data_IF_654405436278
#
_entry.id   IF_654405436278
#
_cell.length_a   1.000
_cell.length_b   1.000
_cell.length_c   1.000
_cell.angle_alpha   90.00
_cell.angle_beta   90.00
_cell.angle_gamma   90.00
#
_symmetry.space_group_name_H-M   'P 1'
#
loop_
_entity.id
_entity.type
_entity.pdbx_description
1 polymer ?
#
# COMPACT_ATOMS: atom_id res chain seq x y z
N UNK A 1 -7.56 28.84 4.15
CA UNK A 1 -8.42 28.03 4.14
C UNK A 1 -7.14 27.24 4.02
N UNK A 2 -7.41 25.86 4.42
CA UNK A 2 -6.64 24.72 4.39
C UNK A 2 -7.40 23.75 3.29
N UNK A 3 -6.85 23.37 2.11
CA UNK A 3 -7.55 22.51 1.40
C UNK A 3 -7.20 21.03 1.54
N UNK A 4 -8.33 20.73 2.34
CA UNK A 4 -8.28 18.87 2.74
C UNK A 4 -8.17 18.38 1.65
N UNK A 5 -7.05 18.01 0.88
CA UNK A 5 -7.08 16.52 -0.14
C UNK A 5 -7.12 15.09 0.47
N UNK A 6 -8.32 14.49 -0.45
CA UNK A 6 -8.44 13.19 0.18
C UNK A 6 -7.93 12.11 -0.93
N UNK A 7 -7.40 11.53 -0.08
CA UNK A 7 -6.76 10.34 -0.86
C UNK A 7 -8.02 8.80 -1.45
N UNK A 8 -8.35 8.87 -2.23
CA UNK A 8 -9.64 7.87 -2.69
C UNK A 8 -9.23 6.39 -2.30
N UNK A 9 -9.31 5.95 -1.23
CA UNK A 9 -8.55 4.77 -0.94
C UNK A 9 -9.56 3.76 -1.26
N UNK A 10 -10.71 3.65 -0.98
CA UNK A 10 -12.33 3.00 -1.38
C UNK A 10 -12.02 2.25 -2.91
N UNK A 11 -11.53 2.95 -4.16
CA UNK A 11 -11.19 2.57 -5.42
C UNK A 11 -9.98 2.14 -5.38
N UNK A 12 -8.90 2.00 -4.61
CA UNK A 12 -7.89 1.54 -4.17
C UNK A 12 -7.79 -0.13 -3.75
N UNK A 13 -8.99 -0.08 -3.19
CA UNK A 13 -9.10 -1.41 -2.19
C UNK A 13 -10.09 -2.39 -3.32
N UNK A 14 -11.19 -1.31 -3.87
CA UNK A 14 -11.99 -2.43 -5.27
C UNK A 14 -11.21 -2.72 -6.32
N UNK A 15 -9.83 -2.04 -6.76
CA UNK A 15 -8.96 -2.40 -7.66
C UNK A 15 -8.10 -3.19 -7.46
N UNK A 16 -7.59 -3.17 -5.91
CA UNK A 16 -6.14 -3.96 -5.56
C UNK A 16 -7.05 -4.66 -4.47
N UNK A 17 -7.61 -6.13 -4.31
CA UNK A 17 -7.99 -6.03 -3.11
C UNK A 17 -7.34 -7.01 -2.32
N UNK A 18 -6.13 -7.38 -2.72
CA UNK A 18 -5.26 -8.37 -1.86
C UNK A 18 -4.13 -7.25 -1.30
N UNK A 19 -3.81 -6.05 -1.61
CA UNK A 19 -3.21 -5.26 -1.15
C UNK A 19 -3.80 -4.55 0.32
N UNK A 20 -5.55 -4.31 0.06
CA UNK A 20 -6.22 -3.87 1.63
C UNK A 20 -5.79 -5.48 2.64
N UNK A 21 -5.68 -6.65 2.02
CA UNK A 21 -5.36 -7.88 2.78
C UNK A 21 -4.00 -7.83 3.25
N UNK A 22 -3.54 -7.26 2.60
CA UNK A 22 -1.86 -7.28 2.97
C UNK A 22 -1.71 -6.13 4.36
N UNK A 23 -2.59 -5.05 3.75
CA UNK A 23 -2.09 -4.02 4.91
C UNK A 23 -3.54 -4.23 6.37
N UNK A 24 -4.61 -4.73 6.10
CA UNK A 24 -4.97 -5.42 7.04
C UNK A 24 -4.12 -6.69 8.19
N UNK A 25 -3.83 -7.60 7.81
CA UNK A 25 -2.82 -8.80 7.78
C UNK A 25 -1.76 -7.84 8.52
N UNK A 26 -0.87 -7.11 8.40
CA UNK A 26 0.21 -6.11 8.41
C UNK A 26 -0.05 -5.45 10.00
N UNK A 27 -1.23 -5.09 10.01
CA UNK A 27 -1.88 -3.94 11.05
C UNK A 27 -2.57 -4.64 11.95
N UNK A 28 -3.09 -5.81 11.63
CA UNK A 28 -3.10 -7.04 12.82
C UNK A 28 -2.34 -7.50 13.67
N UNK A 29 -1.00 -7.80 13.07
CA UNK A 29 0.15 -8.07 13.63
C UNK A 29 0.59 -7.11 14.82
N UNK A 30 -0.12 -5.71 14.57
CA UNK A 30 0.51 -4.61 15.48
C UNK A 30 1.64 -3.76 14.63
N UNK A 31 2.04 -3.58 13.23
CA UNK A 31 2.95 -3.14 12.71
C UNK A 31 2.12 -1.71 12.05
N UNK A 32 3.01 -0.59 12.14
CA UNK A 32 2.30 0.77 11.45
C UNK A 32 2.47 0.59 9.77
N UNK A 33 1.61 0.46 8.99
CA UNK A 33 1.59 0.51 7.49
C UNK A 33 1.09 1.58 6.75
N UNK A 34 1.68 1.74 5.95
CA UNK A 34 1.13 2.86 5.14
C UNK A 34 1.53 2.88 3.35
N UNK A 35 0.69 3.20 2.50
CA UNK A 35 0.25 3.06 1.20
C UNK A 35 1.86 4.62 0.80
N UNK A 36 2.49 3.99 0.40
CA UNK A 36 3.65 5.20 -0.29
C UNK A 36 3.80 5.75 -1.75
N UNK A 37 4.61 6.19 -2.03
CA UNK A 37 5.07 6.10 -3.72
C UNK A 37 4.08 7.22 -4.86
N UNK A 38 3.57 6.29 -5.88
CA UNK A 38 3.48 6.72 -6.93
C UNK A 38 1.77 6.57 -6.64
N UNK A 39 1.31 5.90 -6.03
CA UNK A 39 -0.20 5.74 -5.87
C UNK A 39 -0.52 7.21 -4.82
N UNK A 40 -0.12 7.21 -3.82
CA UNK A 40 -0.54 8.31 -3.26
C UNK A 40 -0.13 9.83 -4.03
N UNK A 41 1.01 9.93 -4.43
CA UNK A 41 1.17 11.13 -5.57
C UNK A 41 0.37 11.03 -6.70
N UNK A 42 -0.17 10.15 -7.60
CA UNK A 42 -1.09 10.32 -8.38
C UNK A 42 -2.54 10.26 -8.08
N UNK A 43 -2.79 9.54 -6.76
CA UNK A 43 -4.26 10.64 -6.39
C UNK A 43 -4.32 11.81 -5.92
N UNK A 44 -3.14 12.14 -5.31
CA UNK A 44 -3.13 13.42 -5.46
C UNK A 44 -3.42 14.84 -6.10
N UNK A 45 -2.18 14.22 -7.23
CA UNK A 45 -2.39 14.69 -8.68
C UNK A 45 -3.72 15.04 -9.50
N UNK A 46 -4.58 13.73 -9.34
CA UNK A 46 -6.11 13.49 -10.03
C UNK A 46 -6.74 14.56 -9.41
N UNK A 47 -6.95 14.24 -7.84
CA UNK A 47 -7.88 15.17 -7.02
C UNK A 47 -7.84 16.39 -7.39
N UNK A 48 -6.49 17.33 -7.40
CA UNK A 48 -6.32 18.38 -7.49
C UNK A 48 -6.68 19.13 -8.88
N UNK A 49 -6.39 18.28 -9.77
CA UNK A 49 -6.71 18.72 -11.68
C UNK A 49 -8.04 18.20 -11.90
N UNK A 50 -8.91 17.32 -10.97
CA UNK A 50 -10.48 16.82 -11.74
C UNK A 50 -9.59 15.53 -12.50
N UNK A 51 -8.47 14.55 -12.55
CA UNK A 51 -8.58 13.92 -13.87
C UNK A 51 -9.21 12.56 -12.50
N UNK A 52 -9.51 11.74 -13.69
CA UNK A 52 -9.84 10.56 -13.13
C UNK A 52 -8.05 9.44 -12.69
N UNK A 53 -8.70 9.17 -11.58
CA UNK A 53 -7.58 8.41 -10.76
C UNK A 53 -7.63 6.90 -10.93
N UNK A 54 -6.68 6.20 -11.32
CA UNK A 54 -6.81 4.70 -11.48
C UNK A 54 -4.93 4.35 -11.17
N UNK A 55 -5.24 3.72 -9.54
CA UNK A 55 -4.10 2.99 -9.32
C UNK A 55 -3.31 2.36 -9.73
N UNK A 56 -1.77 2.06 -10.24
CA UNK A 56 -1.32 1.29 -11.30
C UNK A 56 -0.69 0.25 -10.29
N UNK A 57 0.30 0.48 -9.29
CA UNK A 57 1.43 -0.06 -8.91
C UNK A 57 1.08 0.08 -6.93
N UNK A 58 0.68 -0.93 -6.52
CA UNK A 58 1.23 0.04 -4.57
C UNK A 58 1.93 -0.75 -4.21
N UNK A 59 2.66 0.43 -3.98
CA UNK A 59 4.20 0.50 -2.38
C UNK A 59 3.28 0.53 -0.95
N UNK A 60 3.83 -0.49 -0.47
CA UNK A 60 3.41 -0.78 1.11
C UNK A 60 4.69 -0.30 1.72
N UNK A 61 4.66 0.85 2.32
CA UNK A 61 5.82 0.74 3.54
C UNK A 61 5.66 0.35 4.76
N UNK A 62 5.85 -0.60 5.76
CA UNK A 62 5.84 -1.37 7.17
C UNK A 62 6.59 -1.13 7.72
N UNK A 63 6.31 -1.36 9.11
CA UNK A 63 7.27 -1.28 10.33
C UNK A 63 7.64 -2.88 10.66
N UNK A 64 7.06 -3.41 9.98
CA UNK A 64 7.56 -4.96 9.84
C UNK A 64 9.08 -5.23 9.11
N UNK A 65 9.71 -5.95 9.90
CA UNK A 65 11.08 -6.66 9.39
C UNK A 65 11.00 -7.52 8.15
N UNK A 66 12.13 -7.90 7.09
CA UNK A 66 11.26 -8.84 6.42
C UNK A 66 11.42 -10.01 6.51
N UNK A 67 12.01 -10.85 7.64
CA UNK A 67 11.45 -11.85 8.37
C UNK A 67 10.20 -12.28 8.80
N UNK A 68 9.67 -10.88 9.45
CA UNK A 68 8.16 -10.95 9.70
C UNK A 68 7.03 -11.21 8.64
N UNK A 69 7.67 -9.88 7.51
CA UNK A 69 6.95 -10.25 6.11
C UNK A 69 6.61 -11.77 5.63
N UNK A 70 7.91 -12.42 5.44
CA UNK A 70 8.00 -13.69 4.92
C UNK A 70 7.07 -14.81 6.45
N UNK A 71 7.22 -14.32 7.08
CA UNK A 71 6.72 -15.30 8.25
C UNK A 71 5.00 -14.90 7.99
N UNK A 72 4.32 -14.21 8.03
CA UNK A 72 2.83 -13.54 7.61
C UNK A 72 2.72 -14.11 6.40
N UNK A 73 3.27 -14.05 5.13
CA UNK A 73 2.98 -14.24 3.83
C UNK A 73 3.37 -15.74 3.38
N UNK A 74 4.67 -15.95 3.33
CA UNK A 74 4.76 -17.15 2.83
C UNK A 74 3.80 -17.93 2.88
N UNK A 75 3.31 -18.57 3.46
CA UNK A 75 2.33 -19.75 3.67
C UNK A 75 0.91 -19.44 2.88
N UNK A 76 0.59 -18.32 2.31
CA UNK A 76 -0.03 -18.09 0.96
C UNK A 76 0.00 -17.25 -0.27
N UNK A 77 1.27 -17.12 0.10
CA UNK A 77 1.73 -15.87 -1.25
C UNK A 77 3.25 -16.49 -1.78
N UNK A 78 3.30 -16.28 -3.16
CA UNK A 78 4.75 -16.38 -3.13
C UNK A 78 5.84 -14.98 -2.71
N UNK A 79 6.73 -15.17 -1.94
CA UNK A 79 7.34 -14.30 -1.81
C UNK A 79 8.78 -14.16 -2.19
N UNK A 80 9.22 -13.08 -3.09
CA UNK A 80 10.39 -12.84 -3.95
C UNK A 80 10.81 -12.00 -3.06
N UNK A 81 12.56 -12.79 -2.20
CA UNK A 81 13.25 -12.07 -1.88
C UNK A 81 14.41 -11.62 -2.78
N UNK A 82 14.36 -10.74 -3.35
CA UNK A 82 15.24 -10.43 -4.46
C UNK A 82 15.46 -8.84 -4.03
N UNK A 83 14.70 -7.90 -3.43
CA UNK A 83 15.08 -6.62 -2.51
C UNK A 83 15.37 -6.93 -0.93
N UNK A 84 15.08 -8.41 -0.56
CA UNK A 84 15.14 -7.94 0.86
C UNK A 84 16.21 -7.41 1.33
N UNK A 85 17.60 -7.61 1.08
CA UNK A 85 18.75 -6.81 1.35
C UNK A 85 18.63 -5.24 1.50
N UNK A 86 17.81 -4.78 0.99
CA UNK A 86 17.44 -3.44 1.08
C UNK A 86 16.70 -2.67 2.23
N UNK A 87 15.50 -3.56 2.63
CA UNK A 87 14.43 -3.64 3.23
C UNK A 87 13.27 -3.89 1.93
#
# INVERSE_FOLDING_TARGET
MILIVRIPIERIWAEHPVARRIVEDLEGAGHLVVLVGGVVRDALLAELSGQDFHPKDLDIATSAPPEEVHRLFSPRYRVLTVGEAFG
#
